data_IF_238166185242
#
_entry.id   IF_238166185242
#
_cell.length_a   1.000
_cell.length_b   1.000
_cell.length_c   1.000
_cell.angle_alpha   90.00
_cell.angle_beta   90.00
_cell.angle_gamma   90.00
#
_symmetry.space_group_name_H-M   'P 1'
#
loop_
_entity.id
_entity.type
_entity.pdbx_description
1 polymer ?
#
# COMPACT_ATOMS: atom_id res chain seq x y z
N UNK A 1 21.09 -54.01 32.44
CA UNK A 1 20.11 -52.79 32.15
C UNK A 1 21.24 -51.33 31.58
N UNK A 2 22.04 -52.10 30.53
CA UNK A 2 22.89 -50.39 30.85
C UNK A 2 22.93 -49.91 29.13
N UNK A 3 22.35 -51.09 28.42
CA UNK A 3 23.32 -50.88 26.80
C UNK A 3 21.69 -50.48 26.31
N UNK A 4 20.39 -50.05 26.73
CA UNK A 4 19.50 -48.86 26.34
C UNK A 4 19.11 -48.06 26.82
N UNK A 5 19.73 -47.37 27.80
CA UNK A 5 20.14 -46.20 28.16
C UNK A 5 20.30 -45.08 27.17
N UNK A 6 21.70 -45.65 26.54
CA UNK A 6 22.31 -45.29 25.60
C UNK A 6 21.26 -44.59 24.19
N UNK A 7 20.74 -45.73 23.85
CA UNK A 7 19.76 -45.98 22.32
C UNK A 7 18.54 -44.66 23.08
N UNK A 8 18.34 -44.62 23.69
CA UNK A 8 17.51 -43.79 24.62
C UNK A 8 17.80 -41.82 24.20
N UNK A 9 19.30 -41.88 24.96
CA UNK A 9 19.75 -40.56 25.11
C UNK A 9 20.12 -40.09 23.32
N UNK A 10 20.53 -40.71 22.42
CA UNK A 10 20.96 -40.70 21.09
C UNK A 10 19.21 -40.07 20.47
N UNK A 11 18.26 -40.66 20.80
CA UNK A 11 17.19 -40.07 20.09
C UNK A 11 16.62 -39.21 20.86
N UNK A 12 16.69 -38.81 22.24
CA UNK A 12 16.35 -37.54 22.62
C UNK A 12 17.09 -36.12 21.51
N UNK A 13 18.69 -36.62 21.88
CA UNK A 13 19.64 -35.09 20.82
C UNK A 13 18.91 -35.44 19.59
N UNK A 14 18.65 -36.05 18.91
CA UNK A 14 17.89 -36.40 17.22
C UNK A 14 17.04 -35.24 17.01
N UNK A 15 15.62 -35.43 18.20
CA UNK A 15 14.00 -34.78 18.55
C UNK A 15 14.43 -33.33 18.47
N UNK A 16 15.62 -33.27 19.32
CA UNK A 16 16.08 -31.60 19.73
C UNK A 16 16.96 -31.15 18.54
N UNK A 17 17.74 -31.69 17.86
CA UNK A 17 17.98 -31.23 17.18
C UNK A 17 16.99 -30.41 15.65
N UNK A 18 16.01 -31.13 15.39
CA UNK A 18 15.10 -31.45 13.77
C UNK A 18 13.99 -29.83 14.80
N UNK A 19 14.17 -29.39 16.23
CA UNK A 19 13.46 -28.04 16.29
C UNK A 19 14.93 -27.05 16.78
N UNK A 20 15.88 -27.32 15.88
CA UNK A 20 16.45 -26.33 15.72
C UNK A 20 16.02 -24.85 15.00
N UNK A 21 15.96 -23.97 15.60
CA UNK A 21 15.00 -22.29 15.06
C UNK A 21 15.36 -22.37 14.05
N UNK A 22 14.24 -22.79 13.31
CA UNK A 22 14.42 -21.85 12.01
C UNK A 22 14.41 -20.68 12.38
N UNK A 23 15.13 -19.47 11.92
CA UNK A 23 15.10 -17.92 11.91
C UNK A 23 13.41 -17.98 11.16
N UNK A 24 12.42 -17.07 12.06
CA UNK A 24 11.03 -17.21 11.80
C UNK A 24 11.69 -16.57 10.25
N UNK A 25 11.37 -17.07 9.33
CA UNK A 25 11.13 -17.25 7.86
C UNK A 25 10.11 -15.78 7.35
N UNK A 26 10.70 -15.08 7.44
CA UNK A 26 10.00 -13.31 6.53
C UNK A 26 9.42 -13.75 5.67
N UNK A 27 8.11 -14.21 6.01
CA UNK A 27 6.77 -14.19 5.09
C UNK A 27 6.96 -12.84 4.84
N UNK A 28 6.88 -12.99 3.49
CA UNK A 28 6.65 -11.64 2.48
C UNK A 28 5.21 -11.35 2.62
N UNK A 29 5.07 -10.14 2.80
CA UNK A 29 3.37 -9.56 3.26
C UNK A 29 2.68 -9.55 1.88
N UNK A 30 1.55 -10.13 2.13
CA UNK A 30 0.66 -10.47 0.85
C UNK A 30 0.32 -8.90 0.18
N UNK A 31 -0.02 -9.02 -1.01
CA UNK A 31 -0.90 -7.71 -1.19
C UNK A 31 -2.16 -6.98 -0.10
N UNK A 32 -2.95 -8.17 0.24
CA UNK A 32 -3.49 -8.22 0.92
C UNK A 32 -3.29 -7.58 2.62
N UNK A 33 -2.31 -8.34 3.21
CA UNK A 33 -1.82 -7.24 4.12
C UNK A 33 -1.12 -6.35 3.72
N UNK A 34 -0.84 -5.87 2.94
CA UNK A 34 -0.23 -4.59 2.32
C UNK A 34 -1.56 -3.38 2.16
N UNK A 35 -2.06 -3.87 1.80
CA UNK A 35 -3.59 -3.17 1.35
C UNK A 35 -4.52 -3.07 2.84
N UNK A 36 -4.49 -3.53 4.25
CA UNK A 36 -5.27 -3.34 5.31
C UNK A 36 -3.90 -2.91 5.87
N UNK A 37 -2.54 -2.57 5.78
CA UNK A 37 -1.89 -1.93 6.34
C UNK A 37 -1.80 -0.85 5.95
N UNK A 38 -1.87 -0.03 5.03
CA UNK A 38 -2.36 0.93 4.11
C UNK A 38 -4.07 1.79 4.92
N UNK A 39 -4.81 0.84 4.64
CA UNK A 39 -6.52 1.46 5.27
C UNK A 39 -5.98 2.13 6.61
N UNK A 40 -5.95 1.31 7.65
CA UNK A 40 -5.27 1.61 8.93
C UNK A 40 -4.23 3.19 9.12
N UNK A 41 -3.00 3.18 8.13
CA UNK A 41 -2.09 4.29 7.84
C UNK A 41 -3.22 5.20 7.27
N UNK A 42 -4.21 5.49 6.16
CA UNK A 42 -5.01 6.20 6.16
C UNK A 42 -5.77 6.95 6.77
N UNK A 43 -6.38 6.07 7.52
CA UNK A 43 -7.34 6.44 8.89
C UNK A 43 -6.19 7.02 9.73
N UNK A 44 -5.16 7.27 10.29
CA UNK A 44 -4.22 7.50 11.13
C UNK A 44 -4.22 9.24 10.08
N UNK A 45 -3.93 8.98 8.91
CA UNK A 45 -3.46 10.07 8.26
C UNK A 45 -4.71 11.18 8.20
N UNK A 46 -5.71 10.98 9.00
CA UNK A 46 -6.88 11.69 8.94
C UNK A 46 -6.61 12.65 10.13
N UNK A 47 -5.48 12.40 11.62
CA UNK A 47 -5.02 12.95 12.38
C UNK A 47 -3.76 13.39 12.63
N UNK A 48 -3.18 12.78 11.19
CA UNK A 48 -1.34 12.88 11.36
C UNK A 48 -1.28 12.91 9.94
N UNK A 49 0.12 14.79 9.65
CA UNK A 49 -0.10 15.35 8.94
C UNK A 49 1.00 14.26 7.64
N UNK A 50 2.00 13.12 8.12
CA UNK A 50 3.05 12.79 7.48
C UNK A 50 2.27 11.04 7.40
N UNK A 51 1.62 10.71 7.78
CA UNK A 51 1.67 9.08 7.55
C UNK A 51 1.24 8.68 6.20
N UNK A 52 1.15 9.37 4.95
CA UNK A 52 1.05 8.72 3.56
C UNK A 52 2.23 9.31 3.30
N UNK A 53 3.44 9.72 3.98
CA UNK A 53 4.36 10.19 2.70
C UNK A 53 5.43 9.51 2.23
N UNK A 54 5.35 8.00 2.83
CA UNK A 54 6.04 6.91 2.81
C UNK A 54 5.66 6.21 1.67
N UNK A 55 3.71 6.77 1.43
CA UNK A 55 3.27 5.93 0.38
C UNK A 55 3.13 6.43 -1.04
N UNK A 56 4.04 7.81 -0.86
CA UNK A 56 3.84 8.53 -2.17
C UNK A 56 5.52 8.19 -2.74
N UNK A 57 5.54 7.60 -3.70
CA UNK A 57 7.02 7.76 -4.14
C UNK A 57 7.83 9.16 -5.07
N UNK A 58 8.90 9.73 -5.44
CA UNK A 58 9.24 10.29 -6.27
C UNK A 58 10.62 9.57 -6.81
N UNK A 59 10.97 9.91 -8.16
CA UNK A 59 11.78 9.01 -8.86
C UNK A 59 12.98 9.89 -9.21
N UNK A 60 12.75 11.35 -8.44
CA UNK A 60 14.05 12.32 -8.79
C UNK A 60 13.70 12.97 -7.69
N UNK A 61 14.43 14.07 -6.81
CA UNK A 61 14.49 14.97 -5.88
C UNK A 61 14.66 16.30 -6.35
N UNK A 62 14.19 16.69 -7.42
CA UNK A 62 14.19 18.11 -7.75
C UNK A 62 12.74 19.08 -7.32
N UNK A 63 12.89 19.94 -6.70
CA UNK A 63 12.42 21.18 -6.04
C UNK A 63 10.93 20.83 -6.42
N UNK A 64 10.76 21.15 -7.49
CA UNK A 64 8.96 20.98 -8.24
C UNK A 64 8.08 19.53 -8.07
N UNK A 65 9.18 18.65 -7.83
CA UNK A 65 8.35 17.40 -7.71
C UNK A 65 7.96 16.92 -6.24
N UNK A 66 9.25 17.10 -5.15
CA UNK A 66 8.72 17.44 -4.06
C UNK A 66 7.57 18.42 -3.73
N UNK A 67 7.45 19.31 -3.94
CA UNK A 67 6.13 20.33 -4.06
C UNK A 67 5.54 19.83 -4.32
N UNK A 68 5.39 18.94 -5.63
CA UNK A 68 3.87 18.62 -6.34
C UNK A 68 3.81 17.38 -5.59
N UNK A 69 4.49 16.16 -4.81
CA UNK A 69 4.59 15.45 -3.80
C UNK A 69 3.55 15.83 -2.67
N UNK A 70 4.01 17.05 -1.77
CA UNK A 70 2.83 17.85 -0.28
C UNK A 70 1.78 17.92 -1.03
N UNK A 71 1.65 18.83 -2.56
CA UNK A 71 0.54 18.94 -3.17
C UNK A 71 -0.60 18.02 -3.06
N UNK A 72 0.04 16.84 -3.74
CA UNK A 72 -0.79 15.65 -3.78
C UNK A 72 -1.17 14.95 -2.36
N UNK A 73 -0.23 14.93 -1.74
CA UNK A 73 -0.57 14.32 -0.27
C UNK A 73 -2.26 15.30 0.54
N UNK A 74 -1.47 16.84 0.62
CA UNK A 74 -2.35 17.28 1.29
C UNK A 74 -3.77 17.06 0.52
N UNK A 75 -3.96 17.24 -1.15
CA UNK A 75 -5.46 17.33 -1.75
C UNK A 75 -5.51 15.82 -1.28
N UNK A 76 -5.30 14.67 -1.41
CA UNK A 76 -5.71 13.20 -0.93
C UNK A 76 -6.15 13.61 0.46
N UNK A 77 -5.00 13.96 1.45
CA UNK A 77 -5.87 14.05 2.90
C UNK A 77 -7.41 15.08 3.01
N UNK A 78 -7.47 16.21 1.88
CA UNK A 78 -8.33 16.96 2.50
C UNK A 78 -9.76 16.13 1.53
N UNK A 79 -9.47 15.09 1.05
CA UNK A 79 -10.57 14.57 0.24
C UNK A 79 -11.17 13.33 0.99
N UNK A 80 -9.87 12.33 1.75
CA UNK A 80 -10.35 11.54 2.53
C UNK A 80 -10.79 12.22 4.24
N UNK A 81 -10.73 13.22 4.76
CA UNK A 81 -10.81 13.73 5.84
C UNK A 81 -12.45 14.35 5.61
N UNK A 82 -12.37 14.55 4.45
CA UNK A 82 -14.62 14.92 3.59
C UNK A 82 -15.12 13.79 4.15
N UNK A 83 -14.74 12.65 3.65
CA UNK A 83 -15.79 11.59 3.24
C UNK A 83 -16.03 10.84 4.89
N UNK A 84 -15.33 10.90 5.99
CA UNK A 84 -15.44 10.39 7.08
C UNK A 84 -14.38 10.16 7.78
N UNK A 85 -14.37 9.93 8.96
CA UNK A 85 -13.45 9.66 10.19
C UNK A 85 -12.87 8.53 10.71
N UNK A 86 -13.96 7.43 10.57
CA UNK A 86 -13.26 6.10 10.62
C UNK A 86 -13.25 5.19 8.65
N UNK A 87 -12.72 4.33 8.80
CA UNK A 87 -12.14 3.75 7.35
C UNK A 87 -12.11 2.42 7.70
N UNK A 88 -13.12 1.60 6.18
CA UNK A 88 -13.24 0.13 6.09
C UNK A 88 -12.58 -0.13 4.94
N UNK A 89 -11.94 -1.09 4.93
CA UNK A 89 -11.71 -2.04 3.50
C UNK A 89 -13.22 -2.65 2.97
N UNK A 90 -13.46 -2.15 1.93
CA UNK A 90 -14.39 -3.21 1.26
C UNK A 90 -14.05 -4.39 0.17
N UNK A 91 -12.99 -4.23 -0.49
CA UNK A 91 -11.99 -5.15 -1.22
C UNK A 91 -11.09 -4.17 -2.25
N UNK A 92 -10.53 -5.09 -2.63
CA UNK A 92 -9.18 -4.61 -3.56
C UNK A 92 -9.16 -5.31 -4.98
N UNK A 93 -9.58 -4.63 -5.67
CA UNK A 93 -8.93 -5.64 -7.32
C UNK A 93 -7.72 -5.39 -8.28
N UNK A 94 -6.98 -6.16 -8.76
CA UNK A 94 -6.01 -5.44 -9.79
C UNK A 94 -6.74 -5.43 -10.72
N UNK A 95 -5.99 -3.60 -11.42
CA UNK A 95 -6.83 -3.04 -12.47
C UNK A 95 -5.84 -3.50 -13.58
N UNK A 96 -6.81 -4.20 -14.27
CA UNK A 96 -6.16 -5.05 -16.00
C UNK A 96 -6.38 -4.04 -16.87
N UNK A 97 -6.94 -3.22 -17.24
CA UNK A 97 -7.25 -2.45 -18.54
C UNK A 97 -6.16 -2.12 -19.18
N UNK A 98 -5.98 -2.12 -20.08
CA UNK A 98 -5.44 -1.91 -21.63
C UNK A 98 -5.98 -0.65 -21.69
N UNK A 99 -6.75 -0.25 -21.99
CA UNK A 99 -7.84 1.40 -22.28
C UNK A 99 -7.60 2.01 -21.02
N UNK A 100 -7.19 3.34 -21.51
CA UNK A 100 -7.50 4.83 -20.61
C UNK A 100 -9.17 4.90 -19.82
N UNK A 101 -9.45 3.72 -19.16
CA UNK A 101 -10.45 4.14 -18.66
C UNK A 101 -10.39 4.53 -17.08
N UNK A 102 -10.58 6.08 -16.79
CA UNK A 102 -10.46 6.84 -15.51
C UNK A 102 -11.78 5.61 -14.71
N UNK A 103 -11.00 5.99 -13.47
CA UNK A 103 -11.87 5.68 -12.54
C UNK A 103 -12.56 7.31 -11.72
N UNK A 104 -13.21 7.20 -10.83
CA UNK A 104 -14.23 8.66 -11.22
C UNK A 104 -13.78 9.80 -10.62
N UNK A 105 -12.50 9.19 -9.57
CA UNK A 105 -11.50 9.62 -8.66
C UNK A 105 -10.04 9.78 -9.40
N UNK A 106 -9.97 9.17 -10.34
CA UNK A 106 -8.06 8.99 -10.66
C UNK A 106 -8.32 8.52 -11.88
N UNK A 107 -7.21 9.09 -12.93
CA UNK A 107 -6.87 8.85 -14.43
C UNK A 107 -6.20 7.75 -14.11
N UNK A 108 -5.82 6.69 -14.12
CA UNK A 108 -4.90 5.12 -14.32
C UNK A 108 -4.49 5.60 -16.24
N UNK A 109 -4.62 6.20 -16.67
CA UNK A 109 -4.07 5.88 -18.39
C UNK A 109 -2.67 6.44 -17.96
N UNK A 110 -2.37 5.66 -19.39
CA UNK A 110 -0.57 6.27 -19.36
C UNK A 110 0.50 5.66 -18.44
N UNK A 111 -0.28 4.54 -17.90
CA UNK A 111 0.58 4.25 -16.96
C UNK A 111 2.65 3.80 -17.23
N UNK A 112 3.20 4.56 -16.41
CA UNK A 112 4.87 4.71 -16.96
C UNK A 112 5.48 3.55 -16.51
N UNK A 113 6.78 3.05 -16.99
CA UNK A 113 7.23 1.36 -17.37
C UNK A 113 7.05 1.29 -16.08
N UNK A 114 7.81 2.34 -14.81
CA UNK A 114 8.25 1.57 -13.30
C UNK A 114 7.35 0.88 -12.47
N UNK A 115 6.22 1.04 -12.89
CA UNK A 115 4.72 0.43 -12.45
C UNK A 115 4.40 -0.96 -12.86
N UNK A 116 4.61 -1.76 -12.06
CA UNK A 116 4.40 -3.32 -12.27
C UNK A 116 2.90 -3.56 -11.85
N UNK A 117 1.96 -3.63 -11.47
CA UNK A 117 0.94 -3.20 -11.03
C UNK A 117 0.23 -2.14 -10.71
N UNK A 118 -1.36 -1.98 -11.14
CA UNK A 118 -2.31 -1.56 -10.46
C UNK A 118 -3.47 -1.76 -9.76
N UNK A 119 -3.71 -1.45 -8.36
CA UNK A 119 -4.76 -2.29 -7.82
C UNK A 119 -6.20 -1.01 -7.42
N UNK A 120 -7.13 -1.89 -7.37
CA UNK A 120 -8.21 -0.61 -6.80
C UNK A 120 -8.68 -0.75 -5.61
N UNK A 121 -8.41 -0.28 -4.41
CA UNK A 121 -8.77 -0.35 -3.24
C UNK A 121 -10.12 0.48 -2.79
N UNK A 122 -11.46 -0.06 -3.14
CA UNK A 122 -12.90 0.09 -2.61
C UNK A 122 -13.08 0.36 -1.02
N UNK A 123 -12.74 1.54 -0.65
CA UNK A 123 -12.82 2.04 1.08
C UNK A 123 -14.39 2.73 1.47
N UNK A 124 -15.07 2.43 2.45
CA UNK A 124 -15.44 2.71 2.98
C UNK A 124 -15.41 4.16 3.93
N UNK A 125 -16.03 5.03 4.06
CA UNK A 125 -15.75 5.90 4.73
C UNK A 125 -17.13 6.46 5.77
N UNK A 126 -17.15 6.24 6.94
CA UNK A 126 -17.83 6.53 7.70
C UNK A 126 -17.67 7.79 8.32
N UNK A 127 -18.75 8.75 8.52
CA UNK A 127 -18.94 10.09 9.01
C UNK A 127 -19.33 9.64 10.87
N UNK A 128 -19.01 9.54 11.56
CA UNK A 128 -19.76 8.67 13.02
C UNK A 128 -20.80 10.24 13.56
N UNK A 129 -20.17 11.06 13.16
CA UNK A 129 -21.13 12.50 13.77
C UNK A 129 -22.49 12.25 13.11
N UNK A 130 -22.26 12.34 11.53
CA UNK A 130 -23.59 12.62 10.62
C UNK A 130 -24.10 11.40 9.89
N UNK A 131 -23.66 9.96 10.92
CA UNK A 131 -24.20 8.72 10.59
C UNK A 131 -24.17 8.65 9.01
N UNK A 132 -23.33 9.32 7.99
CA UNK A 132 -22.84 9.22 6.51
C UNK A 132 -22.34 8.46 6.12
N UNK A 133 -22.34 7.67 5.18
CA UNK A 133 -21.42 6.49 4.44
C UNK A 133 -21.15 6.93 2.91
N UNK A 134 -19.64 7.13 2.54
CA UNK A 134 -19.64 7.10 1.67
C UNK A 134 -18.02 6.04 1.33
N UNK A 135 -18.69 5.71 -0.33
CA UNK A 135 -17.89 4.83 -0.78
C UNK A 135 -16.53 5.61 -1.52
N UNK A 136 -15.46 5.22 -1.92
CA UNK A 136 -14.48 5.83 -2.27
C UNK A 136 -13.09 4.55 -3.05
N UNK A 137 -12.79 4.86 -4.22
CA UNK A 137 -12.37 4.52 -4.93
C UNK A 137 -10.69 4.17 -4.88
N UNK A 138 -9.63 3.96 -4.08
CA UNK A 138 -8.53 4.95 -4.58
C UNK A 138 -7.42 3.54 -4.57
N UNK A 139 -6.86 4.36 -5.91
CA UNK A 139 -5.64 3.19 -6.64
C UNK A 139 -4.32 3.00 -5.69
N UNK A 140 -3.72 2.11 -5.37
CA UNK A 140 -2.38 1.60 -5.37
C UNK A 140 -1.79 1.22 -6.11
N UNK A 141 -0.65 1.10 -6.13
CA UNK A 141 0.39 0.48 -7.41
C UNK A 141 1.54 -0.12 -6.93
N UNK A 142 1.90 -1.27 -7.36
CA UNK A 142 3.35 -1.94 -7.20
C UNK A 142 4.53 -1.21 -8.02
N UNK A 143 5.43 -1.29 -7.59
CA UNK A 143 6.87 -1.02 -8.93
C UNK A 143 7.34 -2.38 -8.95
N UNK A 144 8.25 -2.52 -10.01
CA UNK A 144 8.70 -3.69 -11.09
C UNK A 144 9.84 -3.90 -10.13
N UNK A 145 10.41 -2.96 -9.59
CA UNK A 145 12.10 -3.31 -8.81
C UNK A 145 11.66 -3.03 -7.02
N UNK A 146 10.26 -2.32 -6.64
CA UNK A 146 10.38 -2.68 -4.90
C UNK A 146 9.27 -3.72 -4.44
N UNK A 147 9.66 -4.90 -4.28
CA UNK A 147 8.95 -6.02 -3.70
C UNK A 147 8.76 -5.37 -2.33
N UNK A 148 7.60 -6.43 -1.81
CA UNK A 148 6.78 -5.77 -0.75
C UNK A 148 6.46 -4.69 -0.12
N UNK A 149 6.02 -3.57 -1.40
CA UNK A 149 5.71 -2.58 -0.83
C UNK A 149 4.47 -2.25 -2.54
N UNK A 150 3.57 -1.15 -1.80
CA UNK A 150 2.82 -0.37 -2.43
C UNK A 150 2.21 1.35 -2.32
N UNK A 151 2.36 1.60 -3.06
CA UNK A 151 2.33 3.16 -3.52
C UNK A 151 1.13 3.45 -4.18
N UNK A 152 0.40 4.98 -3.44
CA UNK A 152 -0.46 5.67 -3.65
C UNK A 152 -0.60 6.50 -5.10
N UNK A 153 0.78 6.70 -5.15
CA UNK A 153 1.60 7.11 -6.55
C UNK A 153 2.81 7.22 -6.56
N UNK A 154 3.59 7.91 -7.49
CA UNK A 154 4.32 7.64 -7.55
C UNK A 154 4.52 9.44 -9.19
N UNK A 155 5.43 10.12 -8.64
CA UNK A 155 5.40 11.37 -9.12
C UNK A 155 6.72 11.46 -9.85
N UNK A 156 7.01 12.07 -10.70
CA UNK A 156 8.11 11.93 -11.47
C UNK A 156 8.19 12.99 -12.86
N UNK A 157 9.06 13.02 -13.45
CA UNK A 157 10.01 14.44 -14.41
C UNK A 157 9.32 13.42 -16.00
N UNK A 158 8.53 13.95 -16.69
CA UNK A 158 8.65 13.32 -18.16
C UNK A 158 8.20 14.99 -18.71
N UNK A 159 9.43 14.89 -20.11
CA UNK A 159 9.14 16.13 -20.87
C UNK A 159 9.13 17.18 -20.51
N UNK A 160 10.17 17.64 -19.47
CA UNK A 160 9.99 18.84 -18.62
C UNK A 160 8.77 19.15 -17.86
N UNK A 161 7.98 18.20 -17.45
CA UNK A 161 6.96 18.29 -16.63
C UNK A 161 6.56 17.64 -15.33
N UNK A 162 6.23 17.67 -14.38
CA UNK A 162 5.99 17.04 -13.09
C UNK A 162 4.67 16.17 -13.66
N UNK A 163 4.48 14.93 -13.40
CA UNK A 163 3.77 13.55 -13.56
C UNK A 163 3.23 13.38 -12.51
N UNK A 164 1.95 13.29 -11.82
CA UNK A 164 1.96 12.48 -10.94
C UNK A 164 0.66 11.18 -11.84
N UNK A 165 1.19 9.84 -11.17
CA UNK A 165 0.60 8.64 -11.42
C UNK A 165 0.53 8.18 -10.34
N UNK A 166 -1.04 7.37 -10.37
CA UNK A 166 -2.58 7.27 -10.34
C UNK A 166 -2.52 9.30 -10.34
N UNK A 167 -3.22 9.97 -11.51
CA UNK A 167 -3.37 11.42 -11.71
C UNK A 167 -4.92 11.20 -10.57
N UNK A 168 -4.80 12.19 -9.95
CA UNK A 168 -6.14 12.31 -9.28
C UNK A 168 -7.06 13.21 -10.42
N UNK A 169 -8.54 12.55 -11.01
CA UNK A 169 -9.35 13.87 -11.64
C UNK A 169 -9.72 14.11 -10.28
N UNK A 170 -9.60 15.99 -11.06
CA UNK A 170 -10.31 16.69 -10.61
C UNK A 170 -11.96 16.85 -10.33
N UNK A 171 -12.47 16.58 -9.10
CA UNK A 171 -13.71 17.11 -9.23
C UNK A 171 -14.88 18.10 -10.01
#
# INVERSE_FOLDING_TARGET
MRKYFRIYLICCVLVLLLFGCGAPQEQKPTIQKLAEDLVGTIESSLTSSTALDDYVKTLTSETNVLTEKSNFIASLRSTLSSLGNDVELLNFNEFTSKSATPIYSFDLGMKPDVVDKVYVMNLLFIDQAQQRKSVYALPFITLKNEANKIYLAVIFMREGNVVVYPKPIAP
#
